data_IF_318339079508
#
_entry.id   IF_318339079508
#
_cell.length_a   1.000
_cell.length_b   1.000
_cell.length_c   1.000
_cell.angle_alpha   90.00
_cell.angle_beta   90.00
_cell.angle_gamma   90.00
#
_symmetry.space_group_name_H-M   'P 1'
#
loop_
_entity.id
_entity.type
_entity.pdbx_description
1 polymer ?
#
# COMPACT_ATOMS: atom_id res chain seq x y z
N UNK A 1 -11.07 -4.25 -5.41
CA UNK A 1 -10.29 -4.47 -6.06
C UNK A 1 -8.98 -3.26 -5.97
N UNK A 2 -7.99 -3.96 -5.35
CA UNK A 2 -6.77 -2.49 -4.94
C UNK A 2 -6.32 -1.87 -6.76
N UNK A 3 -6.52 -2.44 -7.53
CA UNK A 3 -6.28 -2.12 -9.13
C UNK A 3 -7.64 -1.10 -9.50
N UNK A 4 -8.98 -1.79 -8.76
CA UNK A 4 -9.83 -0.56 -9.14
C UNK A 4 -10.08 0.64 -8.85
N UNK A 5 -8.78 0.91 -7.15
CA UNK A 5 -8.95 2.36 -7.05
C UNK A 5 -7.80 2.74 -7.19
N UNK A 6 -7.26 2.47 -8.39
CA UNK A 6 -6.15 3.38 -8.97
C UNK A 6 -5.02 3.37 -8.18
N UNK A 7 -4.36 2.34 -7.47
CA UNK A 7 -3.60 1.91 -6.65
C UNK A 7 -2.54 1.52 -7.78
N UNK A 8 -1.74 2.13 -8.40
CA UNK A 8 -1.09 1.23 -9.58
C UNK A 8 0.55 1.74 -9.13
N UNK A 9 1.27 0.56 -9.12
CA UNK A 9 2.94 0.88 -9.02
C UNK A 9 3.78 2.35 -8.96
N UNK A 10 2.86 3.30 -10.01
CA UNK A 10 2.92 5.01 -9.68
C UNK A 10 2.52 5.64 -9.08
N UNK A 11 1.60 4.96 -8.58
CA UNK A 11 0.74 5.76 -7.61
C UNK A 11 1.49 5.68 -6.22
N UNK A 12 1.58 4.41 -5.98
CA UNK A 12 2.03 4.06 -4.84
C UNK A 12 3.36 4.47 -4.71
N UNK A 13 4.08 4.67 -5.57
CA UNK A 13 5.67 5.12 -5.60
C UNK A 13 5.78 7.10 -5.12
N UNK A 14 4.80 7.17 -6.15
CA UNK A 14 4.64 9.01 -6.38
C UNK A 14 3.81 9.07 -4.81
N UNK A 15 3.01 8.14 -3.65
CA UNK A 15 2.31 8.06 -2.96
C UNK A 15 3.59 8.47 -1.57
N UNK A 16 4.75 7.73 -1.86
CA UNK A 16 5.96 8.03 -1.11
C UNK A 16 6.14 8.83 -0.17
N UNK A 17 5.73 9.41 0.56
CA UNK A 17 6.12 10.61 1.42
C UNK A 17 5.02 11.58 1.93
N UNK A 18 4.62 12.54 0.74
CA UNK A 18 3.62 13.60 1.19
C UNK A 18 2.78 13.50 0.89
N UNK A 19 2.34 11.95 0.50
CA UNK A 19 0.75 11.88 -0.31
C UNK A 19 -0.69 12.72 0.73
N UNK A 20 0.12 12.47 2.09
CA UNK A 20 -1.22 12.70 3.15
C UNK A 20 -1.32 14.22 2.97
N UNK A 21 -1.31 15.15 2.70
CA UNK A 21 -1.28 15.93 2.12
C UNK A 21 -1.70 16.91 1.39
N UNK A 22 -1.41 15.78 0.15
CA UNK A 22 -2.17 16.01 -1.68
C UNK A 22 -3.24 15.85 -1.92
N UNK A 23 -4.21 16.85 -2.38
CA UNK A 23 -5.73 16.82 -2.44
C UNK A 23 -5.98 15.75 -3.47
N UNK A 24 -4.91 15.09 -4.68
CA UNK A 24 -5.37 14.55 -5.22
C UNK A 24 -5.95 12.80 -4.56
N UNK A 25 -5.47 12.63 -3.54
CA UNK A 25 -5.41 11.75 -2.70
C UNK A 25 -6.67 11.21 -2.06
N UNK A 26 -7.72 10.29 -2.31
CA UNK A 26 -8.84 10.11 -1.31
C UNK A 26 -9.15 9.86 0.13
N UNK A 27 -9.34 10.05 1.20
CA UNK A 27 -9.00 9.42 2.39
C UNK A 27 -9.14 8.10 2.52
N UNK A 28 -9.57 7.19 1.77
CA UNK A 28 -9.31 5.97 1.53
C UNK A 28 -7.86 5.43 0.86
N UNK A 29 -7.67 6.77 -0.28
CA UNK A 29 -6.43 6.27 -0.81
C UNK A 29 -5.12 6.54 0.12
N UNK A 30 -5.46 7.65 0.62
CA UNK A 30 -4.42 8.15 1.96
C UNK A 30 -4.40 6.41 2.69
N UNK A 31 -5.38 6.06 3.62
CA UNK A 31 -5.50 4.98 3.91
C UNK A 31 -4.83 3.56 3.40
N UNK A 32 -4.90 3.37 2.13
CA UNK A 32 -4.17 2.28 1.75
C UNK A 32 -2.69 2.49 1.41
N UNK A 33 -2.21 3.89 1.28
CA UNK A 33 -0.75 4.20 1.04
C UNK A 33 -0.09 4.32 1.94
N UNK A 34 -0.92 4.67 3.52
CA UNK A 34 0.13 4.49 4.75
C UNK A 34 0.22 2.75 4.78
N UNK A 35 -1.08 2.53 4.60
CA UNK A 35 -0.58 0.93 4.91
C UNK A 35 0.84 0.27 4.50
N UNK A 36 0.22 0.81 3.11
CA UNK A 36 1.68 0.24 2.10
C UNK A 36 2.94 0.17 2.74
N UNK A 37 3.18 1.91 3.47
CA UNK A 37 4.19 2.41 4.02
C UNK A 37 4.80 1.49 5.11
N UNK A 38 3.72 1.35 6.03
CA UNK A 38 3.71 1.13 7.24
C UNK A 38 4.30 -0.58 7.00
N UNK A 39 3.88 -1.19 5.90
CA UNK A 39 4.05 -2.43 5.62
C UNK A 39 5.37 -2.71 5.83
N UNK A 40 5.94 -1.80 5.12
CA UNK A 40 7.56 -2.10 4.81
C UNK A 40 8.51 -1.38 5.68
N UNK A 41 7.74 -0.18 6.12
CA UNK A 41 8.84 0.16 7.55
C UNK A 41 8.72 -0.02 9.15
N UNK A 42 7.64 0.08 9.16
CA UNK A 42 7.13 -0.43 10.75
C UNK A 42 5.72 -1.07 10.64
N UNK A 43 6.04 -2.21 10.03
CA UNK A 43 4.49 -3.24 10.58
C UNK A 43 3.86 -3.17 11.87
N UNK A 44 4.67 -2.59 12.68
CA UNK A 44 4.05 -2.66 14.45
C UNK A 44 2.81 -1.98 14.41
N UNK A 45 2.34 -1.13 13.90
CA UNK A 45 1.92 0.49 13.74
C UNK A 45 0.54 0.04 13.01
N UNK A 46 1.02 -1.27 12.46
CA UNK A 46 -0.71 -1.40 11.78
C UNK A 46 -1.32 -2.07 13.04
N UNK A 47 -1.65 -1.57 13.57
CA UNK A 47 -2.76 -2.28 14.87
C UNK A 47 -3.95 -2.72 14.72
N UNK A 48 -4.87 -2.67 15.68
CA UNK A 48 -6.52 -2.66 15.60
C UNK A 48 -6.91 -1.22 15.16
N UNK A 49 -6.36 -0.48 15.57
CA UNK A 49 -7.42 0.82 15.56
C UNK A 49 -6.79 1.19 14.09
N UNK A 50 -5.72 1.09 13.60
CA UNK A 50 -5.16 1.17 12.11
C UNK A 50 -6.22 0.41 11.28
N UNK A 51 -6.47 -0.61 11.52
CA UNK A 51 -7.22 -2.01 10.80
C UNK A 51 -8.55 -1.43 10.60
N UNK A 52 -9.37 -1.01 11.92
CA UNK A 52 -10.62 -0.74 12.12
C UNK A 52 -10.97 0.46 11.07
N UNK A 53 -9.71 1.77 11.72
CA UNK A 53 -10.05 2.85 10.08
C UNK A 53 -10.61 2.72 8.94
N UNK A 54 -9.43 1.55 8.53
CA UNK A 54 -9.45 0.82 7.19
C UNK A 54 -10.92 0.28 7.04
N UNK A 55 -11.38 -0.47 7.99
CA UNK A 55 -12.82 -0.71 7.68
C UNK A 55 -13.50 0.19 7.00
N UNK A 56 -13.55 0.96 7.59
CA UNK A 56 -14.52 2.61 7.34
C UNK A 56 -14.60 2.90 5.90
N UNK A 57 -13.36 2.95 4.86
CA UNK A 57 -13.22 2.60 3.75
C UNK A 57 -13.75 1.36 2.80
N UNK A 58 -12.79 0.06 3.13
CA UNK A 58 -12.74 -1.24 2.89
C UNK A 58 -13.18 -2.44 3.59
N UNK A 59 -14.29 -3.19 2.96
CA UNK A 59 -14.27 -4.78 3.50
C UNK A 59 -12.90 -5.39 4.02
N UNK A 60 -13.48 -5.96 4.83
CA UNK A 60 -11.77 -7.38 4.96
C UNK A 60 -11.74 -7.79 4.12
N UNK A 61 -12.13 -8.57 2.98
CA UNK A 61 -11.91 -9.03 2.19
C UNK A 61 -10.79 -8.25 1.06
N UNK A 62 -11.30 -6.92 1.27
CA UNK A 62 -10.99 -6.10 0.23
C UNK A 62 -9.36 -5.45 0.97
N UNK A 63 -9.61 -5.71 2.20
CA UNK A 63 -8.10 -5.16 2.78
C UNK A 63 -7.08 -6.20 2.82
N UNK A 64 -7.49 -7.35 2.89
CA UNK A 64 -6.61 -8.77 2.64
C UNK A 64 -6.18 -8.93 1.18
N UNK A 65 -7.25 -8.19 0.02
CA UNK A 65 -7.08 -8.20 -1.66
C UNK A 65 -5.70 -7.07 -1.18
N UNK A 66 -5.92 -6.08 -0.85
CA UNK A 66 -5.08 -4.86 -0.91
C UNK A 66 -3.72 -4.61 -0.36
N UNK A 67 -3.70 -5.79 0.99
CA UNK A 67 -2.01 -6.15 1.15
C UNK A 67 -1.15 -7.57 0.34
N UNK A 68 -2.10 -8.40 0.11
CA UNK A 68 -1.34 -9.56 -0.87
C UNK A 68 -1.09 -8.65 -1.92
N UNK A 69 -1.89 -7.56 -2.92
CA UNK A 69 -1.12 -6.55 -3.85
C UNK A 69 0.12 -6.16 -3.57
N UNK A 70 0.20 -5.67 -2.39
CA UNK A 70 1.34 -4.28 -2.06
C UNK A 70 2.86 -5.77 -1.76
N UNK A 71 1.98 -6.22 -0.84
CA UNK A 71 3.24 -7.57 -1.14
C UNK A 71 4.27 -8.46 -2.19
N UNK A 72 3.06 -8.67 -3.06
CA UNK A 72 3.32 -9.14 -4.14
C UNK A 72 4.47 -8.21 -4.92
N UNK A 73 3.94 -6.87 -5.15
CA UNK A 73 4.60 -5.87 -5.97
C UNK A 73 6.04 -5.57 -5.03
N UNK A 74 5.98 -5.44 -3.81
CA UNK A 74 7.58 -5.45 -3.15
C UNK A 74 8.16 -6.88 -3.13
N UNK A 75 7.81 -7.44 -3.25
CA UNK A 75 8.56 -9.06 -3.55
C UNK A 75 9.37 -8.93 -4.66
N UNK A 76 8.78 -8.73 -5.86
CA UNK A 76 8.98 -8.63 -6.89
C UNK A 76 9.69 -7.65 -7.75
N UNK A 77 9.64 -6.15 -6.43
CA UNK A 77 10.24 -5.24 -7.01
C UNK A 77 12.03 -5.71 -6.64
N UNK A 78 11.77 -6.54 -5.55
CA UNK A 78 12.97 -7.32 -4.76
C UNK A 78 13.65 -8.47 -5.49
N UNK A 79 13.08 -9.17 -5.92
CA UNK A 79 13.16 -10.34 -7.27
C UNK A 79 14.12 -9.05 -8.42
N UNK A 80 13.52 -8.29 -8.82
CA UNK A 80 14.30 -7.97 -9.70
C UNK A 80 15.12 -6.87 -9.43
N UNK A 81 15.57 -6.42 -8.91
CA UNK A 81 16.91 -6.14 -8.02
C UNK A 81 17.66 -7.10 -7.96
N UNK A 82 17.46 -8.18 -7.50
CA UNK A 82 18.30 -9.27 -7.29
C UNK A 82 19.07 -9.88 -8.53
N UNK A 83 17.94 -9.90 -9.57
CA UNK A 83 18.23 -10.04 -10.80
C UNK A 83 19.27 -8.90 -11.50
N UNK A 84 18.67 -8.09 -11.36
CA UNK A 84 19.76 -6.78 -12.05
C UNK A 84 21.48 -6.97 -11.64
N UNK A 85 21.44 -7.46 -9.96
CA UNK A 85 23.16 -7.66 -9.71
C UNK A 85 23.66 -8.69 -10.32
N UNK A 86 22.85 -9.96 -10.53
CA UNK A 86 23.26 -11.00 -10.82
C UNK A 86 23.43 -10.56 -12.46
N UNK A 87 23.15 -10.56 -13.17
CA UNK A 87 22.97 -10.47 -14.38
C UNK A 87 23.89 -9.16 -14.83
#
# INVERSE_FOLDING_TARGET
KAMDLGLTNARIKAGCGEFQSDPQFSDAEKWALTFAQLMYTEPKKVDSDFYDLGKTFFSEPEIMELGAFIAFHYGMQMFMRTLKIIT
#
